data_IF_319829952306
#
_entry.id   IF_319829952306
#
_cell.length_a   1.000
_cell.length_b   1.000
_cell.length_c   1.000
_cell.angle_alpha   90.00
_cell.angle_beta   90.00
_cell.angle_gamma   90.00
#
_symmetry.space_group_name_H-M   'P 1'
#
loop_
_entity.id
_entity.type
_entity.pdbx_description
1 polymer ?
#
# COMPACT_ATOMS: atom_id res chain seq x y z
N UNK A 1 5.69 -0.99 12.46
CA UNK A 1 6.86 -0.79 11.69
C UNK A 1 6.12 0.04 9.80
N UNK A 2 6.79 0.69 9.25
CA UNK A 2 6.06 1.56 8.49
C UNK A 2 6.19 1.18 6.83
N UNK A 3 5.05 0.60 6.14
CA UNK A 3 5.39 -0.27 5.24
C UNK A 3 4.90 0.95 3.67
N UNK A 4 4.80 2.35 3.91
CA UNK A 4 4.53 3.02 3.25
C UNK A 4 2.90 3.04 2.66
N UNK A 5 2.20 2.15 3.08
CA UNK A 5 0.98 2.30 3.03
C UNK A 5 0.30 3.22 3.78
N UNK A 6 -0.91 4.39 3.10
CA UNK A 6 -1.40 5.65 3.40
C UNK A 6 -3.26 5.17 3.20
N UNK A 7 -3.63 4.98 4.43
CA UNK A 7 -5.03 5.21 4.59
C UNK A 7 -5.64 5.69 6.11
N UNK A 8 -6.71 5.92 6.31
CA UNK A 8 -7.62 5.90 7.78
C UNK A 8 -8.37 4.87 7.45
N UNK A 9 -8.80 3.75 8.62
CA UNK A 9 -8.94 2.76 8.91
C UNK A 9 -10.25 2.92 9.88
N UNK A 10 -11.48 3.11 9.27
CA UNK A 10 -12.59 3.09 10.32
C UNK A 10 -12.97 2.02 10.54
N UNK A 11 -13.11 1.33 11.64
CA UNK A 11 -13.65 0.53 11.88
C UNK A 11 -15.02 0.50 12.99
N UNK A 12 -16.35 -0.23 12.42
CA UNK A 12 -17.71 -0.07 12.92
C UNK A 12 -18.50 -1.44 13.26
N UNK A 13 -18.78 -1.14 14.04
CA UNK A 13 -19.89 -2.64 14.39
C UNK A 13 -20.93 -1.70 15.63
N UNK A 14 -22.07 -1.97 15.03
CA UNK A 14 -23.27 -1.44 15.71
C UNK A 14 -23.24 -2.29 17.07
N UNK A 15 -23.74 -3.63 17.11
CA UNK A 15 -23.66 -4.45 18.44
C UNK A 15 -22.83 -5.72 18.11
N UNK A 16 -22.73 -6.74 19.10
CA UNK A 16 -22.48 -8.06 18.79
C UNK A 16 -23.42 -8.86 17.84
N UNK A 17 -24.21 -8.62 17.16
CA UNK A 17 -25.08 -9.20 16.65
C UNK A 17 -24.75 -8.51 14.64
N UNK A 18 -24.31 -7.45 15.16
CA UNK A 18 -24.05 -7.36 13.62
C UNK A 18 -22.69 -7.42 12.90
N UNK A 19 -22.36 -7.98 11.68
CA UNK A 19 -21.47 -8.02 11.29
C UNK A 19 -20.66 -6.62 11.15
N UNK A 20 -19.34 -6.25 11.69
CA UNK A 20 -18.18 -5.71 11.79
C UNK A 20 -18.02 -5.11 10.31
N UNK A 21 -18.29 -3.93 9.89
CA UNK A 21 -17.23 -3.15 8.43
C UNK A 21 -16.13 -2.26 8.85
N UNK A 22 -14.96 -2.67 7.47
CA UNK A 22 -13.90 -1.77 7.75
C UNK A 22 -14.15 -0.64 6.34
N UNK A 23 -14.20 0.69 6.92
CA UNK A 23 -13.87 1.68 6.02
C UNK A 23 -12.90 2.27 5.82
N UNK A 24 -11.92 2.15 4.57
CA UNK A 24 -10.58 2.58 4.73
C UNK A 24 -11.01 3.83 3.25
N UNK A 25 -10.41 5.30 3.94
CA UNK A 25 -10.57 6.15 3.36
C UNK A 25 -8.71 6.53 2.47
N UNK A 26 -9.21 6.46 1.55
CA UNK A 26 -7.45 6.89 0.64
C UNK A 26 -7.27 8.39 0.27
N UNK A 27 -6.06 9.26 -0.05
CA UNK A 27 -5.96 10.48 -0.84
C UNK A 27 -6.24 9.78 -2.14
N UNK A 28 -6.18 10.66 -3.10
CA UNK A 28 -6.22 10.14 -4.31
C UNK A 28 -5.15 10.32 -5.38
N UNK A 29 -3.99 10.86 -4.85
CA UNK A 29 -2.85 10.85 -4.62
C UNK A 29 -1.77 9.75 -4.45
N UNK A 30 -2.79 8.77 -3.21
CA UNK A 30 -2.22 7.34 -2.99
C UNK A 30 -2.66 6.59 -3.52
N UNK A 31 -3.85 6.71 -3.72
CA UNK A 31 -4.89 5.58 -4.67
C UNK A 31 -3.83 4.61 -5.73
N UNK A 32 -3.21 4.69 -6.69
CA UNK A 32 -2.66 3.98 -7.45
C UNK A 32 -1.64 3.23 -6.62
N UNK A 33 -0.54 4.02 -5.65
CA UNK A 33 0.32 3.27 -4.84
C UNK A 33 -0.50 1.94 -3.73
N UNK A 34 -1.60 2.34 -3.24
CA UNK A 34 -1.88 1.68 -2.24
C UNK A 34 -2.52 0.33 -3.11
N UNK A 35 -3.39 0.47 -4.56
CA UNK A 35 -3.68 -0.56 -4.70
C UNK A 35 -2.22 -1.53 -5.75
N UNK A 36 -1.35 -0.68 -5.53
CA UNK A 36 -0.40 -2.04 -6.16
C UNK A 36 0.44 -2.46 -5.08
N UNK A 37 0.46 -1.92 -4.09
CA UNK A 37 1.07 -2.49 -2.50
C UNK A 37 0.12 -3.28 -1.89
N UNK A 38 -1.01 -2.90 -2.30
CA UNK A 38 -2.23 -4.25 -1.74
C UNK A 38 -1.98 -5.46 -2.45
N UNK A 39 -1.69 -5.59 -3.74
CA UNK A 39 -1.65 -6.49 -4.94
C UNK A 39 -0.57 -7.19 -4.38
N UNK A 40 0.68 -6.68 -4.57
CA UNK A 40 2.00 -7.22 -4.73
C UNK A 40 2.91 -7.32 -3.80
N UNK A 41 3.26 -6.35 -2.16
CA UNK A 41 3.66 -6.14 -1.43
C UNK A 41 3.03 -6.66 -0.26
N UNK A 42 1.58 -6.35 0.27
CA UNK A 42 1.17 -6.28 1.51
C UNK A 42 0.94 -7.66 2.44
N UNK A 43 1.61 -9.03 1.64
CA UNK A 43 1.25 -10.06 2.49
C UNK A 43 3.19 -10.92 2.68
N UNK A 44 3.92 -10.25 1.35
CA UNK A 44 4.98 -11.10 0.49
C UNK A 44 6.22 -9.80 1.47
N UNK A 45 6.25 -9.36 1.52
CA UNK A 45 7.44 -8.56 1.26
C UNK A 45 7.36 -7.70 2.69
N UNK A 46 8.49 -7.24 3.03
CA UNK A 46 8.99 -6.86 4.16
C UNK A 46 8.65 -5.11 4.04
N UNK A 47 8.80 -4.77 5.45
CA UNK A 47 7.87 -3.47 5.42
C UNK A 47 9.21 -1.93 4.94
N UNK A 48 10.50 -2.66 4.81
CA UNK A 48 11.32 -1.58 4.67
C UNK A 48 11.37 -1.44 2.85
N UNK A 49 10.73 -2.44 2.05
CA UNK A 49 10.87 -2.56 0.83
C UNK A 49 9.33 -1.67 0.23
N UNK A 50 8.40 -1.72 0.90
CA UNK A 50 7.20 -0.87 0.88
C UNK A 50 7.44 0.33 0.94
N UNK A 51 7.96 0.89 2.32
CA UNK A 51 8.46 2.56 2.44
C UNK A 51 9.56 2.78 0.92
N UNK A 52 10.53 2.23 0.45
CA UNK A 52 11.54 2.59 0.04
C UNK A 52 10.44 2.52 -1.56
N UNK A 53 9.45 1.90 -1.96
CA UNK A 53 8.64 2.16 -3.20
C UNK A 53 7.82 3.26 -2.93
N UNK A 54 7.08 3.41 -1.47
CA UNK A 54 6.93 4.71 -1.35
C UNK A 54 7.07 6.29 -1.70
N UNK A 55 8.49 6.02 -0.87
CA UNK A 55 9.53 7.19 -1.32
C UNK A 55 10.34 7.36 -2.67
N UNK A 56 10.29 6.53 -3.40
CA UNK A 56 10.24 6.71 -5.20
C UNK A 56 9.11 6.83 -5.74
N UNK A 57 7.51 6.73 -5.32
CA UNK A 57 6.77 6.89 -6.01
C UNK A 57 6.07 8.14 -5.72
N UNK A 58 6.45 8.65 -4.73
CA UNK A 58 6.69 10.37 -3.86
C UNK A 58 7.55 10.97 -4.61
N UNK A 59 7.91 10.76 -4.95
CA UNK A 59 9.16 11.35 -5.39
C UNK A 59 9.21 11.33 -7.40
N UNK A 60 7.99 11.02 -7.87
CA UNK A 60 7.69 10.53 -9.18
C UNK A 60 8.27 10.02 -10.08
N UNK A 61 9.39 9.06 -9.22
CA UNK A 61 10.44 7.98 -10.26
C UNK A 61 9.39 6.85 -10.79
N UNK A 62 8.49 6.33 -9.46
CA UNK A 62 7.37 5.71 -10.41
C UNK A 62 5.91 6.35 -10.48
N UNK A 63 5.47 5.92 -11.40
CA UNK A 63 4.63 6.81 -12.11
C UNK A 63 3.38 5.62 -12.70
N UNK A 64 4.28 4.55 -12.88
CA UNK A 64 3.06 3.73 -13.53
C UNK A 64 3.14 2.10 -12.67
N UNK A 65 2.37 1.15 -12.87
CA UNK A 65 2.32 -0.40 -12.76
C UNK A 65 3.70 -0.71 -12.64
N UNK A 66 3.88 -0.49 -14.20
CA UNK A 66 5.13 -1.70 -14.74
C UNK A 66 6.66 -1.20 -14.29
N UNK A 67 6.81 0.38 -13.65
CA UNK A 67 7.66 0.96 -12.89
C UNK A 67 7.60 0.44 -11.55
N UNK A 68 6.47 0.41 -10.84
CA UNK A 68 6.13 0.23 -9.39
C UNK A 68 6.68 -1.68 -9.25
N UNK A 69 6.30 -2.63 -10.33
CA UNK A 69 6.80 -3.72 -10.68
C UNK A 69 8.47 -4.09 -10.43
N UNK A 70 8.99 -3.43 -11.62
CA UNK A 70 10.50 -3.06 -11.98
C UNK A 70 11.10 -3.14 -10.87
N UNK A 71 10.95 -1.89 -10.21
CA UNK A 71 11.08 -1.55 -9.20
C UNK A 71 10.97 -3.00 -7.70
N UNK A 72 10.34 -3.00 -7.55
CA UNK A 72 9.96 -4.26 -6.80
C UNK A 72 10.95 -5.44 -6.88
N UNK A 73 10.67 -5.97 -8.55
CA UNK A 73 12.02 -6.92 -8.80
C UNK A 73 13.11 -6.65 -8.28
N UNK A 74 13.74 -5.80 -8.82
CA UNK A 74 14.96 -5.38 -8.53
C UNK A 74 15.27 -5.40 -6.99
N UNK A 75 14.31 -5.13 -5.88
CA UNK A 75 15.06 -4.92 -4.61
C UNK A 75 14.69 -6.78 -4.15
N UNK A 76 13.91 -7.39 -4.88
CA UNK A 76 13.96 -8.77 -4.45
C UNK A 76 15.33 -9.28 -4.78
N UNK A 77 15.43 -8.98 -5.76
CA UNK A 77 16.85 -10.03 -6.45
C UNK A 77 18.23 -9.35 -5.49
N UNK A 78 18.19 -8.74 -5.00
CA UNK A 78 19.36 -8.28 -3.57
C UNK A 78 19.41 -8.90 -2.77
#
# INVERSE_FOLDING_TARGET
MDDGYRAVHLYYQRDNLAYPIEVQLWCGKDYAFNIWSHQYAYKYKTPEIGKLLYQEYFSGVIRTEQDFLARLQELEAV
#
